data_IF_834620351395
#
_entry.id   IF_834620351395
#
_cell.length_a   1.000
_cell.length_b   1.000
_cell.length_c   1.000
_cell.angle_alpha   90.00
_cell.angle_beta   90.00
_cell.angle_gamma   90.00
#
_symmetry.space_group_name_H-M   'P 1'
#
loop_
_entity.id
_entity.type
_entity.pdbx_description
1 polymer ?
#
# COMPACT_ATOMS: atom_id res chain seq x y z
N UNK A 1 -20.86 -5.53 -4.06
CA UNK A 1 -21.95 -4.55 -3.83
C UNK A 1 -21.66 -3.43 -4.98
N UNK A 2 -23.11 -2.42 -5.08
CA UNK A 2 -23.30 -1.46 -5.65
C UNK A 2 -21.97 -0.18 -4.78
N UNK A 3 -21.22 0.79 -5.83
CA UNK A 3 -20.52 1.73 -5.77
C UNK A 3 -20.94 3.06 -6.37
N UNK A 4 -20.39 4.22 -6.08
CA UNK A 4 -20.75 5.29 -6.27
C UNK A 4 -19.38 6.14 -5.87
N UNK A 5 -19.06 7.31 -6.98
CA UNK A 5 -18.33 8.54 -6.46
C UNK A 5 -18.62 9.51 -7.07
N UNK A 6 -19.22 10.70 -6.66
CA UNK A 6 -19.72 11.54 -7.26
C UNK A 6 -18.24 12.53 -7.68
N UNK A 7 -16.89 12.39 -7.49
CA UNK A 7 -16.05 12.97 -7.54
C UNK A 7 -15.56 12.63 -8.93
N UNK A 8 -15.12 11.47 -9.49
CA UNK A 8 -14.72 10.96 -10.25
C UNK A 8 -16.07 10.77 -11.12
N UNK A 9 -17.07 10.31 -10.89
CA UNK A 9 -18.39 10.05 -11.80
C UNK A 9 -18.55 8.42 -11.47
N UNK A 10 -17.80 7.57 -10.81
CA UNK A 10 -18.01 6.28 -10.79
C UNK A 10 -19.52 6.29 -10.28
N UNK A 11 -20.12 5.10 -11.12
CA UNK A 11 -21.21 4.62 -10.84
C UNK A 11 -21.63 3.34 -11.33
N UNK A 12 -21.48 2.39 -10.64
CA UNK A 12 -21.07 1.09 -10.64
C UNK A 12 -22.71 0.27 -9.90
N UNK A 13 -23.72 0.49 -10.94
CA UNK A 13 -25.13 0.14 -9.31
C UNK A 13 -25.57 -1.35 -9.28
N UNK A 14 -24.58 -2.36 -9.85
CA UNK A 14 -24.44 -4.17 -9.27
C UNK A 14 -23.31 -4.37 -9.01
N UNK A 15 -23.18 -5.54 -8.14
CA UNK A 15 -22.27 -6.09 -7.60
C UNK A 15 -21.56 -7.17 -9.00
N UNK A 16 -20.70 -7.21 -9.13
CA UNK A 16 -20.00 -8.54 -10.31
C UNK A 16 -19.01 -8.25 -11.17
N UNK A 17 -18.44 -8.69 -12.02
CA UNK A 17 -17.83 -8.49 -13.22
C UNK A 17 -18.58 -7.45 -14.06
N UNK A 18 -17.96 -6.23 -14.40
CA UNK A 18 -18.15 -5.07 -15.07
C UNK A 18 -16.94 -4.74 -16.00
N UNK A 19 -17.13 -4.66 -17.44
CA UNK A 19 -16.54 -4.42 -18.55
C UNK A 19 -16.67 -2.90 -18.19
N UNK A 20 -15.13 -2.17 -18.15
CA UNK A 20 -14.58 -1.05 -18.19
C UNK A 20 -13.54 -0.73 -19.30
N UNK A 21 -14.64 0.32 -19.98
CA UNK A 21 -13.54 1.03 -21.03
C UNK A 21 -12.57 2.17 -20.42
N UNK A 22 -11.85 2.58 -20.97
CA UNK A 22 -10.42 3.67 -20.03
C UNK A 22 -11.24 4.88 -18.90
N UNK A 23 -12.45 5.49 -19.65
CA UNK A 23 -13.25 6.30 -19.39
C UNK A 23 -13.97 5.80 -18.02
N UNK A 24 -14.18 4.60 -17.98
CA UNK A 24 -15.03 3.97 -16.76
C UNK A 24 -13.88 3.40 -15.51
N UNK A 25 -12.62 3.39 -16.29
CA UNK A 25 -11.38 2.87 -15.47
C UNK A 25 -11.02 3.63 -14.77
N UNK A 26 -10.91 4.82 -15.60
CA UNK A 26 -10.32 6.18 -15.06
C UNK A 26 -11.45 6.69 -13.62
N UNK A 27 -12.40 6.53 -13.55
CA UNK A 27 -13.35 6.85 -12.75
C UNK A 27 -13.07 5.68 -11.13
N UNK A 28 -12.84 4.47 -11.45
CA UNK A 28 -12.11 3.53 -10.58
C UNK A 28 -10.86 4.06 -9.54
N UNK A 29 -10.07 3.98 -10.65
CA UNK A 29 -8.61 4.76 -9.97
C UNK A 29 -8.58 6.18 -9.60
N UNK A 30 -9.79 6.94 -9.72
CA UNK A 30 -9.69 8.44 -9.13
C UNK A 30 -10.42 8.27 -8.07
N UNK A 31 -11.64 7.47 -7.71
CA UNK A 31 -11.92 7.26 -6.93
C UNK A 31 -12.22 7.01 -5.24
N UNK A 32 -11.75 8.94 -4.76
CA UNK A 32 -10.80 8.52 -2.94
C UNK A 32 -12.31 9.15 -2.22
N UNK A 33 -13.42 9.36 -2.65
CA UNK A 33 -14.39 9.37 -1.75
C UNK A 33 -15.54 8.26 -2.26
N UNK A 34 -15.07 7.13 -2.14
CA UNK A 34 -16.22 6.28 -2.74
C UNK A 34 -17.04 5.91 -1.56
N UNK A 35 -18.55 5.61 -1.90
CA UNK A 35 -19.42 5.14 -1.82
C UNK A 35 -19.86 3.88 -1.77
N UNK A 36 -20.53 3.23 -0.85
CA UNK A 36 -20.97 1.77 -1.05
C UNK A 36 -22.17 1.59 -0.60
N UNK A 37 -22.86 0.18 -1.04
CA UNK A 37 -24.42 -0.14 -0.62
C UNK A 37 -24.29 -1.16 0.06
N UNK A 38 -24.17 -0.91 1.34
CA UNK A 38 -24.49 -2.21 1.86
C UNK A 38 -25.52 -2.76 2.15
N UNK A 39 -25.83 -4.09 2.13
CA UNK A 39 -26.75 -5.10 2.65
C UNK A 39 -28.44 -4.01 3.25
N UNK A 40 -27.59 -3.52 4.01
CA UNK A 40 -28.64 -2.80 5.28
C UNK A 40 -28.93 -1.54 4.89
N UNK A 41 -28.38 -0.55 3.68
CA UNK A 41 -29.10 0.49 3.01
C UNK A 41 -29.94 0.03 2.17
N UNK A 42 -31.16 0.29 2.32
CA UNK A 42 -32.37 -0.23 1.78
C UNK A 42 -32.62 1.02 0.45
N UNK A 43 -32.38 1.70 0.69
CA UNK A 43 -32.43 3.13 -0.66
C UNK A 43 -31.27 3.21 -1.60
N UNK A 44 -32.09 3.90 -2.82
CA UNK A 44 -31.00 4.03 -3.92
C UNK A 44 -30.59 5.58 -3.79
N UNK A 45 -31.13 6.25 -2.88
CA UNK A 45 -30.29 7.41 -3.03
C UNK A 45 -28.61 7.44 -2.03
N UNK A 46 -28.10 7.94 -2.97
CA UNK A 46 -25.74 8.15 -2.49
C UNK A 46 -25.94 8.86 -1.51
N UNK A 47 -26.78 9.57 -1.29
CA UNK A 47 -26.89 10.65 -0.21
C UNK A 47 -26.55 9.67 1.07
N UNK A 48 -27.23 8.85 1.65
CA UNK A 48 -27.52 7.64 2.20
C UNK A 48 -26.55 6.50 2.21
N UNK A 49 -25.52 6.33 1.68
CA UNK A 49 -24.59 5.14 1.52
C UNK A 49 -23.21 5.92 2.44
N UNK A 50 -22.61 4.79 2.99
CA UNK A 50 -21.39 5.27 3.55
C UNK A 50 -20.23 5.25 2.90
N UNK A 51 -19.65 6.14 3.25
CA UNK A 51 -18.34 6.49 2.92
C UNK A 51 -17.31 5.25 3.42
N UNK A 52 -16.54 5.04 1.75
CA UNK A 52 -15.70 3.86 2.46
C UNK A 52 -14.07 4.58 3.44
N UNK A 53 -13.66 4.39 4.30
CA UNK A 53 -12.63 4.88 5.49
C UNK A 53 -11.26 5.28 4.54
N UNK A 54 -11.34 4.51 3.79
CA UNK A 54 -9.71 4.29 3.51
C UNK A 54 -9.05 5.38 2.83
N UNK A 55 -10.30 5.98 1.83
CA UNK A 55 -9.78 6.55 1.28
C UNK A 55 -8.47 6.89 0.10
N UNK A 56 -7.62 7.33 0.03
CA UNK A 56 -6.22 7.36 -0.76
C UNK A 56 -5.63 5.54 -0.17
N UNK A 57 -5.86 5.53 0.00
CA UNK A 57 -5.17 3.54 0.90
C UNK A 57 -6.60 2.77 0.11
N UNK A 58 -7.38 2.56 -0.18
CA UNK A 58 -8.53 2.17 -0.80
C UNK A 58 -8.52 2.48 -2.20
N UNK A 59 -8.07 3.78 -2.90
CA UNK A 59 -7.78 4.17 -3.72
C UNK A 59 -6.12 2.89 -4.70
N UNK A 60 -5.47 3.11 -3.72
CA UNK A 60 -4.25 2.72 -4.02
C UNK A 60 -4.35 1.00 -4.25
N UNK A 61 -5.04 -0.15 -3.62
CA UNK A 61 -6.14 -1.15 -3.58
C UNK A 61 -6.21 -1.26 -5.05
N UNK A 62 -6.95 -0.09 -5.48
CA UNK A 62 -7.94 -0.38 -6.92
C UNK A 62 -7.03 -0.02 -7.41
N UNK A 63 -6.15 1.07 -7.72
CA UNK A 63 -5.06 0.73 -8.54
C UNK A 63 -4.00 -0.24 -8.86
N UNK A 64 -3.86 -1.09 -7.78
CA UNK A 64 -3.18 -2.16 -7.70
C UNK A 64 -3.83 -3.64 -8.58
N UNK A 65 -5.20 -3.35 -8.41
CA UNK A 65 -6.03 -4.88 -9.04
C UNK A 65 -6.70 -3.76 -10.99
N UNK A 66 -6.18 -2.43 -10.39
CA UNK A 66 -6.70 -1.96 -12.28
C UNK A 66 -4.78 -2.63 -12.66
N UNK A 67 -3.97 -2.20 -12.36
CA UNK A 67 -2.96 -2.56 -13.12
C UNK A 67 -2.49 -3.80 -13.79
N UNK A 68 -3.22 -4.73 -12.58
CA UNK A 68 -3.54 -6.33 -12.80
C UNK A 68 -4.22 -6.80 -13.98
N UNK A 69 -5.71 -5.68 -14.02
CA UNK A 69 -6.26 -6.10 -15.12
C UNK A 69 -5.93 -5.40 -16.47
N UNK A 70 -5.12 -4.06 -16.56
CA UNK A 70 -4.47 -3.82 -17.61
C UNK A 70 -3.40 -5.05 -18.33
N UNK A 71 -2.21 -5.23 -17.41
CA UNK A 71 -1.41 -6.36 -17.62
C UNK A 71 -2.18 -7.47 -18.53
N UNK A 72 -3.28 -8.26 -17.29
CA UNK A 72 -3.90 -9.37 -18.12
C UNK A 72 -4.67 -9.10 -19.19
N UNK A 73 -5.36 -8.00 -20.04
CA UNK A 73 -5.46 -7.40 -20.90
C UNK A 73 -4.73 -7.00 -21.97
N UNK A 74 -3.69 -6.36 -21.80
CA UNK A 74 -2.11 -6.49 -22.46
C UNK A 74 -1.86 -8.20 -22.76
N UNK A 75 -1.23 -9.03 -21.91
CA UNK A 75 -1.30 -10.47 -21.88
C UNK A 75 -1.93 -11.07 -23.38
N UNK A 76 -3.47 -10.53 -23.00
CA UNK A 76 -4.06 -11.37 -24.05
C UNK A 76 -3.68 -10.88 -25.48
N UNK A 77 -3.47 -10.14 -25.58
CA UNK A 77 -3.33 -9.63 -27.16
C UNK A 77 -1.74 -10.21 -27.75
N UNK A 78 -1.29 -11.43 -26.55
CA UNK A 78 -0.42 -12.25 -26.93
C UNK A 78 1.35 -11.38 -26.68
N UNK A 79 2.28 -11.88 -25.83
CA UNK A 79 3.32 -10.82 -25.57
C UNK A 79 4.64 -12.10 -26.16
N UNK A 80 5.91 -11.56 -26.48
CA UNK A 80 6.26 -12.64 -26.87
C UNK A 80 6.81 -12.43 -27.57
N UNK A 81 6.46 -11.89 -28.75
CA UNK A 81 6.70 -11.65 -30.44
C UNK A 81 7.42 -10.23 -30.38
N UNK A 82 8.93 -10.20 -30.74
CA UNK A 82 9.05 -8.71 -31.21
C UNK A 82 8.47 -8.27 -31.69
N UNK A 83 7.53 -8.35 -33.22
CA UNK A 83 7.12 -7.77 -34.02
C UNK A 83 5.53 -7.27 -33.75
N UNK A 84 4.89 -8.23 -33.10
CA UNK A 84 3.70 -7.69 -32.32
C UNK A 84 3.65 -6.77 -31.14
N UNK A 85 4.89 -6.68 -29.99
CA UNK A 85 5.33 -5.84 -29.12
C UNK A 85 5.88 -4.90 -29.52
N UNK A 86 6.31 -4.60 -30.70
CA UNK A 86 6.77 -3.35 -31.30
C UNK A 86 5.47 -2.49 -31.87
N UNK A 87 4.77 -3.29 -31.89
CA UNK A 87 3.38 -2.67 -32.81
C UNK A 87 1.97 -2.48 -31.43
N UNK A 88 2.81 -3.07 -30.68
CA UNK A 88 1.85 -2.89 -29.10
C UNK A 88 2.58 -1.11 -28.83
N UNK A 89 3.82 -1.58 -28.60
CA UNK A 89 4.85 -0.21 -27.47
C UNK A 89 4.70 1.46 -28.93
N UNK A 90 4.39 1.11 -30.04
CA UNK A 90 4.24 2.29 -30.84
C UNK A 90 3.11 2.63 -30.67
N UNK A 91 1.56 1.60 -30.29
CA UNK A 91 0.81 2.63 -30.10
C UNK A 91 -0.01 3.47 -29.00
N UNK A 92 1.10 2.72 -27.97
CA UNK A 92 1.23 3.52 -26.07
C UNK A 92 2.20 4.33 -26.24
N UNK A 93 3.23 4.38 -26.73
CA UNK A 93 4.49 5.59 -26.81
C UNK A 93 4.49 6.74 -26.83
N UNK A 94 2.85 7.04 -27.51
CA UNK A 94 2.91 8.71 -28.23
C UNK A 94 1.71 9.15 -26.91
N UNK A 95 1.65 8.21 -25.78
CA UNK A 95 0.26 8.62 -24.73
C UNK A 95 0.85 8.56 -23.73
N UNK A 96 2.57 8.14 -23.59
CA UNK A 96 3.11 8.00 -22.01
C UNK A 96 4.59 9.25 -21.92
N UNK A 97 5.07 9.50 -21.07
CA UNK A 97 5.79 10.49 -20.99
C UNK A 97 7.10 9.26 -20.38
N UNK A 98 8.59 9.39 -21.09
CA UNK A 98 9.67 8.69 -20.90
C UNK A 98 10.67 9.60 -20.99
N UNK A 99 12.03 8.79 -20.30
CA UNK A 99 13.10 9.49 -20.01
C UNK A 99 13.54 9.31 -21.79
N UNK A 100 14.50 10.53 -22.02
CA UNK A 100 15.40 9.99 -23.23
C UNK A 100 16.38 8.92 -23.41
N UNK A 101 16.99 7.94 -22.17
CA UNK A 101 17.25 7.01 -22.12
C UNK A 101 16.74 5.74 -22.20
N UNK A 102 15.60 5.71 -22.02
CA UNK A 102 14.46 4.75 -22.32
C UNK A 102 13.93 4.56 -23.70
N UNK A 103 14.74 3.83 -24.68
CA UNK A 103 14.92 3.78 -25.44
C UNK A 103 12.98 2.35 -26.23
N UNK A 104 12.63 2.55 -27.11
CA UNK A 104 11.33 1.70 -27.39
C UNK A 104 11.79 0.62 -27.55
N UNK A 105 13.49 -0.10 -28.01
CA UNK A 105 13.66 -1.13 -27.66
C UNK A 105 14.36 -1.77 -26.37
N UNK A 106 14.23 -0.84 -25.35
CA UNK A 106 14.38 -1.49 -23.78
C UNK A 106 12.96 -1.74 -23.78
N UNK A 107 11.81 -0.81 -24.21
CA UNK A 107 10.44 -1.16 -24.15
C UNK A 107 10.06 -2.55 -24.32
N UNK A 108 10.50 -3.03 -25.96
CA UNK A 108 10.46 -4.56 -26.32
C UNK A 108 11.04 -5.34 -25.62
N UNK A 109 12.10 -5.15 -25.12
CA UNK A 109 12.78 -6.15 -24.05
C UNK A 109 12.14 -6.21 -22.59
N UNK A 110 11.67 -5.08 -22.28
CA UNK A 110 11.08 -5.64 -21.10
C UNK A 110 10.12 -6.18 -21.17
N UNK A 111 8.71 -5.98 -22.31
CA UNK A 111 7.90 -7.13 -22.59
C UNK A 111 8.29 -8.71 -22.90
N UNK A 112 9.64 -8.47 -23.23
CA UNK A 112 10.29 -9.97 -23.59
C UNK A 112 10.45 -10.39 -22.51
N UNK A 113 11.31 -9.75 -21.44
CA UNK A 113 11.55 -10.48 -20.23
C UNK A 113 10.27 -10.97 -19.41
N UNK A 114 9.28 -10.23 -19.46
CA UNK A 114 8.21 -10.47 -18.81
C UNK A 114 7.27 -11.05 -19.28
N UNK A 115 7.17 -11.93 -20.38
CA UNK A 115 6.31 -12.57 -21.45
C UNK A 115 5.72 -13.65 -20.29
N UNK A 116 6.13 -13.86 -20.15
CA UNK A 116 5.96 -15.26 -19.05
C UNK A 116 5.52 -14.86 -17.72
N UNK A 117 5.84 -13.83 -16.85
CA UNK A 117 5.46 -13.73 -15.72
C UNK A 117 3.96 -13.68 -15.53
N UNK A 118 3.22 -14.45 -14.25
CA UNK A 118 2.70 -15.30 -13.89
C UNK A 118 1.83 -13.80 -13.12
N UNK A 119 1.03 -12.66 -14.33
CA UNK A 119 0.23 -11.88 -13.56
C UNK A 119 -0.07 -11.62 -12.46
N UNK A 120 -1.09 -12.70 -12.39
CA UNK A 120 -2.19 -13.42 -10.57
C UNK A 120 -1.11 -13.23 -9.60
N UNK A 121 -0.21 -13.56 -9.95
CA UNK A 121 0.76 -14.58 -8.29
C UNK A 121 1.20 -12.37 -8.29
N UNK A 122 1.27 -11.36 -8.87
CA UNK A 122 2.31 -10.54 -8.69
C UNK A 122 2.12 -10.08 -7.57
N UNK A 123 3.25 -9.58 -6.78
CA UNK A 123 2.98 -9.00 -5.54
C UNK A 123 2.50 -7.29 -5.27
N UNK A 124 1.32 -7.44 -4.66
CA UNK A 124 0.67 -5.73 -4.52
C UNK A 124 0.81 -5.31 -2.77
N UNK A 125 1.89 -4.80 -2.64
CA UNK A 125 2.80 -4.35 -1.65
C UNK A 125 2.02 -2.51 -1.71
N UNK A 126 1.53 -2.44 -0.23
CA UNK A 126 1.55 -1.09 0.44
C UNK A 126 2.20 -0.47 1.15
N UNK A 127 2.95 0.50 1.12
CA UNK A 127 4.06 0.44 2.47
C UNK A 127 2.50 0.97 3.39
N UNK A 128 2.36 0.46 4.59
CA UNK A 128 1.89 0.45 5.69
C UNK A 128 1.83 1.93 5.98
N UNK A 129 0.57 2.61 6.97
CA UNK A 129 0.75 3.57 8.01
C UNK A 129 0.27 3.26 9.09
N UNK A 130 1.11 4.20 10.06
CA UNK A 130 0.73 4.56 11.22
C UNK A 130 -0.72 6.04 11.51
N UNK A 131 -1.86 5.39 11.98
CA UNK A 131 -2.53 6.42 12.42
C UNK A 131 -2.06 6.90 13.71
N UNK A 132 -1.89 8.05 13.94
CA UNK A 132 -1.91 8.58 15.30
C UNK A 132 -3.01 8.50 16.34
N UNK A 133 -2.78 8.25 17.71
CA UNK A 133 -4.15 8.14 18.60
C UNK A 133 -5.36 8.95 18.73
N UNK A 134 -6.28 8.39 18.15
CA UNK A 134 -7.71 9.17 18.20
C UNK A 134 -7.88 11.06 18.54
N UNK A 135 -7.30 11.75 17.44
CA UNK A 135 -7.59 13.28 16.93
C UNK A 135 -7.97 12.86 15.55
N UNK A 136 -9.52 13.04 15.09
CA UNK A 136 -9.45 13.77 13.38
C UNK A 136 -8.68 15.02 13.31
N UNK A 137 -7.67 15.02 12.72
CA UNK A 137 -7.16 16.38 12.37
C UNK A 137 -8.14 17.47 12.11
N UNK A 138 -7.50 18.56 13.01
CA UNK A 138 -9.19 19.78 12.92
C UNK A 138 -8.34 21.04 11.64
N UNK A 139 -8.54 21.40 10.68
CA UNK A 139 -7.69 21.75 9.69
C UNK A 139 -8.89 23.26 9.70
N UNK A 140 -8.15 24.32 10.42
CA UNK A 140 -9.50 25.83 10.02
C UNK A 140 -11.15 25.78 10.56
N UNK A 141 -10.87 24.93 11.98
CA UNK A 141 -12.40 24.51 12.49
C UNK A 141 -13.37 23.22 11.91
N UNK A 142 -12.08 22.68 10.99
CA UNK A 142 -13.31 21.33 10.43
C UNK A 142 -12.15 20.24 10.24
N UNK A 143 -12.63 19.20 10.98
CA UNK A 143 -12.24 17.84 10.98
C UNK A 143 -11.71 17.11 9.58
N UNK A 144 -10.70 16.90 9.27
CA UNK A 144 -9.69 16.97 8.06
C UNK A 144 -9.52 15.07 8.09
N UNK A 145 -10.14 14.01 9.00
CA UNK A 145 -9.94 12.99 9.43
C UNK A 145 -8.26 12.92 9.64
N UNK A 146 -8.13 11.16 10.10
CA UNK A 146 -6.68 11.06 10.95
C UNK A 146 -5.42 11.33 9.62
N UNK A 147 -4.64 11.74 10.55
CA UNK A 147 -3.36 11.78 9.65
C UNK A 147 -2.33 10.63 9.90
N UNK A 148 -1.89 10.08 8.44
CA UNK A 148 -0.86 9.28 8.06
C UNK A 148 0.53 9.23 8.22
N UNK A 149 1.05 8.30 9.00
CA UNK A 149 2.63 8.22 9.22
C UNK A 149 3.37 7.71 9.04
N UNK A 150 4.16 7.31 7.96
CA UNK A 150 5.13 6.52 7.81
C UNK A 150 5.67 5.46 9.15
N UNK A 151 5.62 4.45 9.58
CA UNK A 151 6.91 3.73 10.45
C UNK A 151 7.76 2.73 9.98
N UNK A 152 8.61 3.22 10.27
CA UNK A 152 9.68 2.66 9.32
C UNK A 152 10.21 1.13 10.08
N UNK A 153 9.86 0.38 11.27
CA UNK A 153 9.71 -0.78 11.02
C UNK A 153 8.71 -1.81 10.10
N UNK A 154 7.23 -1.57 10.17
CA UNK A 154 6.75 -2.09 8.86
C UNK A 154 6.49 -1.74 7.58
N UNK A 155 7.59 -0.60 7.64
CA UNK A 155 8.06 -0.21 5.89
C UNK A 155 9.04 -0.66 5.24
N UNK A 156 10.13 -0.93 6.28
CA UNK A 156 11.11 -1.50 6.35
C UNK A 156 10.52 -3.67 6.15
N UNK A 157 9.66 -4.12 6.52
CA UNK A 157 9.25 -5.65 6.77
C UNK A 157 8.64 -5.41 5.01
N UNK A 158 7.97 -4.25 4.45
CA UNK A 158 7.54 -4.04 3.14
C UNK A 158 8.08 -4.28 2.03
N UNK A 159 9.30 -3.62 2.25
CA UNK A 159 10.53 -3.31 1.61
C UNK A 159 10.93 -4.73 1.22
N UNK A 160 11.75 -5.57 2.41
CA UNK A 160 12.32 -6.69 2.38
C UNK A 160 11.21 -7.72 1.75
N UNK A 161 9.95 -7.90 2.48
CA UNK A 161 9.21 -8.60 1.35
C UNK A 161 9.05 -8.26 -0.12
N UNK A 162 9.18 -7.02 -0.34
CA UNK A 162 9.11 -6.56 -2.19
C UNK A 162 10.63 -7.24 -2.45
N UNK A 163 12.09 -6.93 -2.08
CA UNK A 163 12.65 -7.55 -2.58
C UNK A 163 12.87 -8.89 -2.47
N UNK A 164 12.52 -9.72 -1.64
CA UNK A 164 12.24 -11.18 -1.33
C UNK A 164 13.37 -11.83 -0.74
N UNK A 165 13.98 -10.29 0.26
CA UNK A 165 14.93 -10.65 1.47
C UNK A 165 14.47 -11.27 2.70
N UNK A 166 16.01 -11.77 3.10
CA UNK A 166 15.57 -13.40 4.51
C UNK A 166 14.99 -12.31 5.59
N UNK A 167 14.30 -12.71 6.55
CA UNK A 167 14.54 -12.01 7.85
C UNK A 167 15.31 -11.83 8.50
N UNK A 168 16.32 -12.80 7.62
CA UNK A 168 17.98 -12.96 8.93
C UNK A 168 19.13 -12.29 7.93
N UNK A 169 18.57 -11.81 7.06
CA UNK A 169 19.51 -10.46 5.50
C UNK A 169 19.33 -8.99 6.19
N UNK A 170 20.09 -8.21 6.07
CA UNK A 170 20.43 -6.91 5.67
C UNK A 170 20.12 -6.44 4.80
N UNK A 171 18.85 -5.68 4.79
CA UNK A 171 18.72 -4.88 3.37
C UNK A 171 19.73 -4.06 2.80
N UNK A 172 20.13 -3.08 3.73
CA UNK A 172 21.45 -2.26 3.22
C UNK A 172 22.74 -3.12 3.19
N UNK A 173 22.92 -4.13 2.96
CA UNK A 173 24.94 -4.75 2.94
C UNK A 173 24.30 -6.14 2.64
N UNK A 174 22.98 -6.75 2.30
CA UNK A 174 23.45 -8.16 2.50
C UNK A 174 23.79 -9.05 2.85
N UNK A 175 24.18 -8.63 3.99
CA UNK A 175 25.29 -9.81 4.82
C UNK A 175 23.82 -10.07 6.05
N UNK A 176 23.87 -11.79 6.62
CA UNK A 176 23.69 -11.86 7.73
C UNK A 176 23.32 -10.90 9.35
N UNK A 177 22.08 -10.84 9.66
CA UNK A 177 22.03 -9.83 10.28
C UNK A 177 23.11 -10.76 11.93
N UNK A 178 23.40 -9.36 12.83
CA UNK A 178 23.74 -10.10 13.88
C UNK A 178 22.36 -10.98 14.52
N UNK A 179 23.53 -12.13 15.31
CA UNK A 179 22.81 -13.37 16.13
C UNK A 179 21.84 -12.53 16.99
N UNK A 180 20.36 -12.84 17.74
CA UNK A 180 20.33 -11.68 19.09
C UNK A 180 20.84 -11.91 20.14
N UNK A 181 21.43 -12.80 20.74
CA UNK A 181 22.65 -12.97 21.51
C UNK A 181 24.21 -11.92 21.33
N UNK A 182 24.09 -11.47 20.33
CA UNK A 182 25.50 -10.45 20.34
C UNK A 182 24.51 -8.97 20.25
N UNK A 183 23.45 -8.71 20.52
CA UNK A 183 22.89 -7.55 20.80
C UNK A 183 21.93 -7.19 22.03
N UNK A 184 22.44 -6.29 22.72
CA UNK A 184 22.51 -5.80 24.46
C UNK A 184 21.14 -4.63 24.08
N UNK A 185 20.09 -5.52 25.20
CA UNK A 185 18.85 -4.02 24.61
C UNK A 185 18.69 -4.02 26.12
N UNK A 186 18.20 -2.61 25.95
CA UNK A 186 17.27 -1.72 27.49
C UNK A 186 16.63 -1.04 26.60
N UNK A 187 15.06 -1.27 27.73
CA UNK A 187 13.73 -1.06 27.93
C UNK A 187 12.91 -0.07 28.63
N UNK A 188 13.05 1.18 27.91
CA UNK A 188 12.66 2.29 28.65
C UNK A 188 11.35 2.63 28.17
N UNK A 189 10.37 2.56 29.81
CA UNK A 189 8.88 2.68 29.37
C UNK A 189 8.10 4.55 29.39
N UNK A 190 7.67 4.63 28.00
CA UNK A 190 7.53 6.35 27.94
C UNK A 190 5.71 6.29 27.83
N UNK A 191 5.37 5.18 27.98
CA UNK A 191 4.18 5.18 27.79
C UNK A 191 2.74 5.26 28.85
N UNK A 192 3.12 5.55 30.23
CA UNK A 192 2.35 5.96 31.45
C UNK A 192 2.27 4.15 31.96
N UNK A 193 1.93 3.40 31.07
CA UNK A 193 1.24 2.09 31.51
C UNK A 193 2.55 0.69 32.11
N UNK A 194 1.91 0.35 33.42
CA UNK A 194 2.88 -0.34 34.48
C UNK A 194 3.15 -1.52 33.95
N UNK A 195 4.83 -1.61 34.02
CA UNK A 195 5.31 -2.88 34.16
C UNK A 195 5.59 -3.29 32.13
N UNK A 196 5.13 -2.24 31.56
CA UNK A 196 5.53 -2.43 30.18
C UNK A 196 7.02 -2.98 29.74
N UNK A 197 7.77 -1.86 30.28
CA UNK A 197 9.36 -2.42 30.05
C UNK A 197 9.78 -3.33 30.28
N UNK A 198 9.40 -4.82 31.63
CA UNK A 198 9.54 -5.38 31.79
C UNK A 198 8.75 -6.63 31.40
N UNK A 199 7.89 -6.29 30.81
CA UNK A 199 7.07 -7.60 29.99
C UNK A 199 7.77 -7.24 28.61
N UNK A 200 8.19 -5.97 28.12
CA UNK A 200 8.95 -5.95 26.36
C UNK A 200 10.11 -6.82 26.82
N UNK A 201 11.26 -6.31 27.72
CA UNK A 201 12.53 -6.74 27.88
C UNK A 201 12.52 -8.67 28.26
N UNK A 202 11.71 -9.32 28.54
CA UNK A 202 11.68 -10.67 28.87
C UNK A 202 10.96 -10.84 27.40
N UNK A 203 10.04 -10.60 26.66
CA UNK A 203 9.49 -10.89 25.72
C UNK A 203 10.59 -10.86 24.60
N UNK A 204 11.68 -10.07 24.40
CA UNK A 204 13.05 -9.49 23.76
C UNK A 204 13.73 -10.79 24.45
N UNK A 205 14.13 -11.08 25.34
CA UNK A 205 15.00 -12.15 26.04
C UNK A 205 14.75 -13.63 25.80
N UNK A 206 13.39 -13.38 25.42
CA UNK A 206 12.69 -14.87 24.64
C UNK A 206 12.99 -15.13 23.46
N UNK A 207 13.32 -13.97 22.96
CA UNK A 207 13.68 -14.21 21.46
C UNK A 207 15.26 -14.27 21.08
N UNK A 208 15.74 -14.54 22.56
CA UNK A 208 17.38 -14.81 22.62
C UNK A 208 18.17 -13.39 22.90
N UNK A 209 17.94 -11.92 22.51
CA UNK A 209 18.65 -10.53 22.72
C UNK A 209 18.85 -11.41 24.42
N UNK A 210 19.96 -10.13 24.41
CA UNK A 210 20.70 -9.62 26.06
C UNK A 210 20.59 -8.97 26.69
N UNK A 211 18.87 -9.12 27.75
CA UNK A 211 18.74 -7.58 28.54
C UNK A 211 19.90 -7.04 29.27
N UNK A 212 19.72 -5.65 29.30
CA UNK A 212 20.45 -5.05 29.81
C UNK A 212 20.43 -4.18 31.10
N UNK A 213 18.82 -4.04 31.25
CA UNK A 213 17.96 -3.20 32.29
C UNK A 213 16.23 -2.85 31.11
N UNK A 214 15.97 -2.18 32.43
CA UNK A 214 14.52 -1.18 32.21
C UNK A 214 14.56 0.07 32.67
N UNK A 215 13.96 1.03 32.45
CA UNK A 215 13.73 2.37 32.52
C UNK A 215 12.69 2.52 32.83
N UNK A 216 12.16 3.78 32.75
CA UNK A 216 11.04 4.72 33.06
C UNK A 216 11.27 5.80 32.55
N UNK A 217 10.50 6.34 31.38
CA UNK A 217 10.66 8.03 31.65
C UNK A 217 9.27 8.57 31.77
N UNK A 218 9.51 10.05 32.09
CA UNK A 218 8.33 10.75 32.19
C UNK A 218 7.21 10.85 30.03
N UNK A 219 5.83 10.48 30.43
CA UNK A 219 5.01 10.48 29.47
C UNK A 219 5.74 11.67 28.28
N UNK A 220 6.29 11.60 27.57
CA UNK A 220 6.90 12.98 27.06
C UNK A 220 6.08 13.81 25.74
N UNK A 221 4.80 13.06 25.83
CA UNK A 221 3.93 13.95 25.00
C UNK A 221 2.71 14.55 25.97
N UNK A 222 2.26 16.07 26.01
CA UNK A 222 1.22 16.29 25.83
C UNK A 222 0.66 16.21 24.92
N UNK A 223 -0.19 16.12 23.90
CA UNK A 223 -0.92 15.99 22.74
C UNK A 223 -0.06 17.62 22.31
N UNK A 224 0.99 17.29 21.62
CA UNK A 224 1.87 18.53 20.88
C UNK A 224 1.54 17.79 19.25
N UNK A 225 0.61 18.21 18.84
CA UNK A 225 -0.01 19.52 17.90
C UNK A 225 -1.19 20.00 17.55
N UNK A 226 -1.34 20.80 18.00
CA UNK A 226 -2.57 21.64 18.09
C UNK A 226 -2.82 22.19 16.85
#
# INVERSE_FOLDING_TARGET
MPVFDAYSGLNIPRAGCVHLDGYHALQVVRARHLQYRPASVTTTNHAYWPYELQSDLGRINRDHEFLRVLASSVAKQGLGNPVTDFRLVNSVAGQLEFDNAFTTSDMVHLLLTFHSAKINSAPQLTIPVSVGPNTSYIYAGYPKGEIEFPSLVPDLHAIDQFLQISPDTNTLTGQPLPRPSAVTVSVVNGSGVANIAATTLSSLEALGFRGAGTGNTPVLASQLET
#
